data_IF_772290797666
#
_entry.id   IF_772290797666
#
_cell.length_a   1.000
_cell.length_b   1.000
_cell.length_c   1.000
_cell.angle_alpha   90.00
_cell.angle_beta   90.00
_cell.angle_gamma   90.00
#
_symmetry.space_group_name_H-M   'P 1'
#
loop_
_entity.id
_entity.type
_entity.pdbx_description
1 polymer ?
#
# COMPACT_ATOMS: atom_id res chain seq x y z
N UNK A 1 -10.41 -3.49 8.03
CA UNK A 1 -8.71 -3.84 6.89
C UNK A 1 -8.01 -2.51 6.79
N UNK A 2 -6.58 -2.71 6.67
CA UNK A 2 -5.99 -1.66 6.12
C UNK A 2 -4.63 -2.80 5.84
N UNK A 3 -4.34 -1.92 4.43
CA UNK A 3 -3.09 -2.97 3.83
C UNK A 3 -2.05 -2.30 3.98
N UNK A 4 -0.98 -2.11 4.14
CA UNK A 4 0.52 -1.68 3.41
C UNK A 4 1.05 -2.33 2.62
N UNK A 5 1.38 -1.55 1.44
CA UNK A 5 1.83 -2.25 0.15
C UNK A 5 3.02 -1.31 0.03
N UNK A 6 4.14 -2.44 -0.81
CA UNK A 6 4.87 -1.64 -1.35
C UNK A 6 4.42 -2.24 -3.25
N UNK A 7 4.41 -0.44 -4.29
CA UNK A 7 4.20 -0.51 -5.50
C UNK A 7 5.95 -0.86 -6.03
N UNK A 8 6.18 -1.31 -7.14
CA UNK A 8 7.34 -1.70 -7.80
C UNK A 8 6.18 -1.34 -9.26
N UNK A 9 7.04 -0.25 -9.81
CA UNK A 9 6.84 0.23 -10.80
C UNK A 9 7.82 0.81 -12.00
N UNK A 10 7.85 1.01 -13.36
CA UNK A 10 8.45 0.73 -14.74
C UNK A 10 7.33 1.76 -15.07
N UNK A 11 8.71 2.32 -15.69
CA UNK A 11 8.56 3.65 -17.06
C UNK A 11 8.59 3.21 -18.68
N UNK A 12 7.71 3.95 -19.06
CA UNK A 12 8.62 3.57 -20.99
C UNK A 12 9.38 3.16 -21.11
N UNK A 13 10.64 3.72 -20.82
CA UNK A 13 11.63 4.46 -20.99
C UNK A 13 12.79 3.41 -20.12
N UNK A 14 11.81 2.28 -19.12
CA UNK A 14 12.94 1.35 -18.86
C UNK A 14 13.50 1.57 -17.38
N UNK A 15 12.95 2.79 -16.59
CA UNK A 15 13.40 3.58 -15.60
C UNK A 15 12.54 2.58 -14.87
N UNK A 16 12.58 2.37 -13.47
CA UNK A 16 11.99 1.61 -12.12
C UNK A 16 12.00 2.55 -11.23
N UNK A 17 11.43 2.36 -10.33
CA UNK A 17 10.88 3.24 -8.90
C UNK A 17 9.98 2.09 -7.76
N UNK A 18 9.82 2.73 -6.70
CA UNK A 18 8.85 2.03 -5.30
C UNK A 18 8.40 2.78 -4.84
N UNK A 19 6.72 2.88 -4.38
CA UNK A 19 6.87 3.23 -3.26
C UNK A 19 5.65 2.40 -2.26
N UNK A 20 6.14 2.73 -0.91
CA UNK A 20 5.04 2.40 0.03
C UNK A 20 3.84 3.12 0.82
N UNK A 21 2.70 2.45 0.46
CA UNK A 21 1.83 3.43 1.03
C UNK A 21 0.57 2.62 1.66
N UNK A 22 -0.24 3.13 2.68
CA UNK A 22 -1.26 1.99 3.30
C UNK A 22 -2.47 2.21 2.09
N UNK A 23 -3.42 1.42 2.25
CA UNK A 23 -4.52 1.68 1.61
C UNK A 23 -5.76 0.90 2.35
N UNK A 24 -7.02 1.42 2.49
CA UNK A 24 -8.12 1.00 3.21
C UNK A 24 -9.04 -0.16 2.82
N UNK A 25 -8.03 -1.16 2.20
CA UNK A 25 -8.54 -2.46 1.73
C UNK A 25 -8.06 -3.25 1.92
N UNK A 26 -8.54 -4.49 1.88
CA UNK A 26 -8.24 -6.07 1.84
C UNK A 26 -6.91 -6.06 0.99
N UNK A 27 -6.20 -7.44 1.25
CA UNK A 27 -5.14 -7.35 0.64
C UNK A 27 -5.55 -7.64 -0.62
N UNK A 28 -6.19 -9.21 -0.91
CA UNK A 28 -5.99 -8.93 -2.44
C UNK A 28 -7.02 -7.43 -3.41
N UNK A 29 -7.66 -6.97 -2.91
CA UNK A 29 -8.27 -5.96 -2.94
C UNK A 29 -7.22 -4.52 -3.21
N UNK A 30 -6.11 -4.57 -2.60
CA UNK A 30 -5.33 -3.72 -2.71
C UNK A 30 -4.53 -4.34 -3.67
N UNK A 31 -3.47 -5.53 -3.94
CA UNK A 31 -3.29 -5.91 -5.20
C UNK A 31 -4.02 -5.48 -6.77
N UNK A 32 -5.55 -5.99 -6.50
CA UNK A 32 -6.08 -5.75 -8.07
C UNK A 32 -6.46 -4.20 -8.14
N UNK A 33 -6.24 -3.39 -6.79
CA UNK A 33 -6.31 -1.85 -7.32
C UNK A 33 -5.24 -1.67 -8.17
N UNK A 34 -4.00 -1.52 -7.29
CA UNK A 34 -2.69 -1.43 -7.67
C UNK A 34 -2.11 -1.83 -9.31
N UNK A 35 -1.97 -2.98 -9.15
CA UNK A 35 -1.68 -3.97 -10.23
C UNK A 35 -1.93 -3.22 -12.01
N UNK A 36 -1.27 -3.03 -12.41
CA UNK A 36 -1.00 -2.81 -13.88
C UNK A 36 -1.62 -1.10 -14.25
N UNK A 37 -2.18 -0.54 -12.89
CA UNK A 37 -2.06 1.15 -12.89
C UNK A 37 -1.18 1.83 -13.28
N UNK A 38 -1.11 2.70 -13.89
CA UNK A 38 -0.06 4.13 -14.04
C UNK A 38 -0.55 4.88 -12.59
N UNK A 39 0.64 5.71 -12.69
CA UNK A 39 1.11 6.72 -11.34
C UNK A 39 1.47 7.45 -11.18
N UNK A 40 1.38 8.69 -11.31
CA UNK A 40 2.26 10.48 -11.87
C UNK A 40 3.04 9.82 -10.07
N UNK A 41 4.22 9.59 -10.18
CA UNK A 41 5.09 9.85 -9.45
C UNK A 41 6.05 11.28 -9.45
N UNK A 42 6.22 12.08 -10.35
CA UNK A 42 6.60 13.26 -10.54
C UNK A 42 6.37 14.36 -9.86
N UNK A 43 7.02 15.09 -9.21
CA UNK A 43 6.87 16.20 -8.12
C UNK A 43 7.03 17.63 -8.88
N UNK A 44 7.62 17.62 -10.12
CA UNK A 44 7.69 18.27 -11.36
C UNK A 44 7.18 18.40 -12.53
N UNK A 45 7.38 17.36 -13.09
CA UNK A 45 6.82 17.13 -14.71
C UNK A 45 6.01 15.55 -13.96
N UNK A 46 5.17 15.18 -15.14
CA UNK A 46 4.55 14.07 -15.05
C UNK A 46 5.60 12.87 -15.55
N UNK A 47 5.39 11.92 -14.53
CA UNK A 47 6.19 10.48 -14.39
C UNK A 47 5.28 9.62 -14.02
N UNK A 48 4.46 8.92 -15.18
CA UNK A 48 3.76 8.17 -14.91
C UNK A 48 4.31 6.55 -15.08
N UNK A 49 4.52 6.04 -14.26
CA UNK A 49 4.72 4.53 -14.25
C UNK A 49 3.96 3.74 -14.22
N UNK A 50 3.35 2.77 -14.79
CA UNK A 50 3.02 1.25 -14.10
C UNK A 50 3.46 0.95 -13.40
N UNK A 51 2.71 0.33 -12.10
CA UNK A 51 2.59 -1.20 -11.48
C UNK A 51 2.69 -2.40 -11.88
N UNK A 52 3.89 -3.18 -11.71
CA UNK A 52 3.98 -4.05 -12.49
C UNK A 52 3.99 -5.34 -11.65
N UNK A 53 4.34 -4.90 -10.11
CA UNK A 53 4.10 -5.96 -8.85
C UNK A 53 3.90 -5.33 -7.55
N UNK A 54 3.30 -6.01 -6.80
CA UNK A 54 2.79 -5.26 -5.54
C UNK A 54 3.03 -6.05 -4.04
N UNK A 55 3.77 -5.96 -3.49
CA UNK A 55 4.04 -7.02 -2.34
C UNK A 55 3.57 -6.43 -0.79
N UNK A 56 2.55 -7.12 -0.43
CA UNK A 56 2.19 -6.82 1.09
C UNK A 56 3.40 -6.85 2.19
N UNK A 57 3.18 -5.58 3.11
CA UNK A 57 4.20 -5.35 3.76
C UNK A 57 3.44 -5.39 5.70
N UNK A 58 1.89 -5.34 5.35
CA UNK A 58 1.53 -5.09 6.65
C UNK A 58 0.21 -5.37 6.24
N UNK A 59 -0.73 -6.48 7.23
CA UNK A 59 -2.04 -5.73 7.18
C UNK A 59 -2.70 -5.56 8.86
N UNK A 60 -3.20 -5.08 8.67
CA UNK A 60 -4.25 -4.28 9.93
C UNK A 60 -5.58 -4.63 9.97
N UNK A 61 -5.83 -5.53 10.70
CA UNK A 61 -7.88 -5.18 11.47
C UNK A 61 -8.24 -4.08 11.62
N UNK A 62 -9.25 -3.93 11.37
CA UNK A 62 -9.64 -2.32 12.08
C UNK A 62 -10.29 -3.03 13.45
N UNK A 63 -10.34 -4.15 13.98
CA UNK A 63 -10.32 -5.01 15.58
C UNK A 63 -9.27 -4.76 16.75
N UNK A 64 -8.51 -3.68 16.38
CA UNK A 64 -7.69 -3.06 17.92
C UNK A 64 -8.30 -1.61 18.16
N UNK A 65 -9.34 -1.76 18.48
CA UNK A 65 -10.24 -0.74 19.75
C UNK A 65 -10.69 -1.12 20.56
N UNK A 66 -9.83 -1.55 21.93
CA UNK A 66 -10.40 -1.51 23.54
C UNK A 66 -10.21 -3.23 23.54
N UNK A 67 -9.10 -4.00 23.81
CA UNK A 67 -8.65 -5.16 24.61
C UNK A 67 -7.27 -4.93 24.82
N UNK A 68 -6.67 -4.26 26.14
CA UNK A 68 -5.97 -4.95 27.69
C UNK A 68 -5.38 -3.76 28.02
N UNK A 69 -5.79 -3.40 29.23
CA UNK A 69 -6.36 -3.70 30.61
C UNK A 69 -6.82 -3.25 31.37
N UNK A 70 -7.94 -2.92 32.54
CA UNK A 70 -8.42 -2.94 33.28
C UNK A 70 -7.47 -3.87 34.73
N UNK A 71 -6.50 -4.03 35.58
CA UNK A 71 -5.81 -4.30 35.95
C UNK A 71 -6.99 -3.81 37.36
N UNK A 72 -7.42 -5.49 37.80
CA UNK A 72 -8.24 -4.73 39.41
C UNK A 72 -6.83 -4.39 40.25
N UNK A 73 -7.07 -3.14 40.85
CA UNK A 73 -6.30 -2.74 41.96
C UNK A 73 -7.17 -2.94 43.15
N UNK A 74 -6.89 -4.25 43.47
CA UNK A 74 -7.27 -4.54 45.34
C UNK A 74 -7.29 -3.90 45.86
#
# INVERSE_FOLDING_TARGET
MRTKVKLYLKGEGGDTDSITTWINLPEQEAHDHYIGKRLNIGTVADRMMKCHKVETLNVQDKKTKGAINKAPII
#
